data_IF_435050434075
#
_entry.id   IF_435050434075
#
_cell.length_a   1.000
_cell.length_b   1.000
_cell.length_c   1.000
_cell.angle_alpha   90.00
_cell.angle_beta   90.00
_cell.angle_gamma   90.00
#
_symmetry.space_group_name_H-M   'P 1'
#
loop_
_entity.id
_entity.type
_entity.pdbx_description
1 polymer ?
#
# COMPACT_ATOMS: atom_id res chain seq x y z
N UNK A 1 -57.54 -43.42 5.02
CA UNK A 1 -55.80 -42.49 4.21
C UNK A 1 -55.58 -41.51 4.72
N UNK A 2 -54.34 -41.14 5.20
CA UNK A 2 -53.93 -39.52 5.67
C UNK A 2 -52.64 -39.94 4.62
N UNK A 3 -52.37 -38.54 3.70
CA UNK A 3 -51.54 -38.68 2.81
C UNK A 3 -50.33 -37.92 3.66
N UNK A 4 -49.42 -38.09 4.20
CA UNK A 4 -48.17 -37.50 4.00
C UNK A 4 -47.19 -37.02 2.77
N UNK A 5 -47.56 -35.24 2.79
CA UNK A 5 -46.69 -34.78 1.50
C UNK A 5 -45.41 -34.30 2.21
N UNK A 6 -44.58 -34.65 1.10
CA UNK A 6 -42.78 -34.52 2.05
C UNK A 6 -42.50 -32.99 1.41
N UNK A 7 -41.75 -31.94 2.37
CA UNK A 7 -41.33 -30.99 2.30
C UNK A 7 -39.68 -31.11 1.63
N UNK A 8 -39.65 -30.91 0.36
CA UNK A 8 -38.02 -31.14 -0.05
C UNK A 8 -37.65 -29.87 0.26
N UNK A 9 -36.67 -29.92 1.39
CA UNK A 9 -35.50 -28.34 1.45
C UNK A 9 -34.91 -28.58 0.71
N UNK A 10 -34.66 -27.26 -0.15
CA UNK A 10 -33.58 -26.76 -1.31
C UNK A 10 -32.73 -26.29 -0.47
N UNK A 11 -31.26 -27.22 -0.07
CA UNK A 11 -30.00 -26.56 0.43
C UNK A 11 -29.68 -25.29 -0.78
N UNK A 12 -29.74 -24.53 -0.40
CA UNK A 12 -28.62 -23.45 -1.98
C UNK A 12 -27.26 -23.12 -1.25
N UNK A 13 -26.90 -24.48 -2.17
CA UNK A 13 -25.39 -23.94 -2.15
C UNK A 13 -24.83 -22.99 -2.46
N UNK A 14 -24.58 -22.14 -1.83
CA UNK A 14 -23.69 -20.84 -1.90
C UNK A 14 -22.45 -21.37 -2.06
N UNK A 15 -21.77 -21.49 -3.39
CA UNK A 15 -20.50 -21.75 -3.55
C UNK A 15 -19.44 -20.51 -3.94
N UNK A 16 -19.03 -20.41 -2.61
CA UNK A 16 -17.79 -18.99 -2.41
C UNK A 16 -16.98 -19.35 -3.51
N UNK A 17 -17.33 -18.60 -4.65
CA UNK A 17 -15.81 -18.00 -5.55
C UNK A 17 -14.34 -17.69 -5.09
N UNK A 18 -13.78 -18.84 -4.70
CA UNK A 18 -12.40 -18.12 -4.11
C UNK A 18 -11.82 -16.85 -5.48
N UNK A 19 -11.30 -15.91 -4.29
CA UNK A 19 -10.84 -14.66 -5.29
C UNK A 19 -9.92 -15.16 -6.17
N UNK A 20 -9.23 -15.11 -7.85
CA UNK A 20 -8.24 -15.24 -8.40
C UNK A 20 -7.62 -13.76 -8.33
N UNK A 21 -6.32 -14.61 -8.54
CA UNK A 21 -4.71 -13.70 -8.24
C UNK A 21 -4.62 -12.84 -9.55
N UNK A 22 -4.26 -11.69 -9.17
CA UNK A 22 -4.10 -10.91 -10.25
C UNK A 22 -2.72 -10.33 -10.72
N UNK A 23 -2.10 -10.56 -11.56
CA UNK A 23 -1.00 -9.49 -11.96
C UNK A 23 -0.88 -8.39 -12.47
N UNK A 24 -0.57 -7.45 -11.37
CA UNK A 24 -0.83 -6.12 -12.22
C UNK A 24 0.35 -5.46 -13.02
N UNK A 25 1.58 -6.48 -12.99
CA UNK A 25 2.38 -5.68 -14.03
C UNK A 25 2.68 -7.08 -15.31
N UNK A 26 3.45 -6.74 -16.27
CA UNK A 26 3.29 -7.64 -17.40
C UNK A 26 4.76 -8.13 -17.17
N UNK A 27 5.96 -7.02 -16.59
CA UNK A 27 7.33 -7.70 -16.60
C UNK A 27 7.81 -6.98 -17.79
N UNK A 28 7.76 -6.29 -18.92
CA UNK A 28 8.25 -5.42 -19.90
C UNK A 28 7.51 -3.94 -20.39
N UNK A 29 6.55 -3.43 -19.94
CA UNK A 29 6.17 -1.95 -20.28
C UNK A 29 5.15 -1.69 -19.15
N UNK A 30 4.66 -0.36 -19.02
CA UNK A 30 4.35 0.04 -17.99
C UNK A 30 2.46 0.53 -18.74
N UNK A 31 2.16 -0.79 -19.40
CA UNK A 31 0.86 -1.07 -20.09
C UNK A 31 -0.24 -1.13 -19.08
N UNK A 32 -1.04 -0.40 -18.64
CA UNK A 32 -2.14 -0.32 -17.59
C UNK A 32 -1.79 0.65 -16.35
N UNK A 33 -0.61 1.52 -16.22
CA UNK A 33 -0.42 2.36 -15.34
C UNK A 33 -0.08 3.92 -16.43
N UNK A 34 0.01 4.74 -15.35
CA UNK A 34 0.09 5.87 -16.00
C UNK A 34 0.73 7.19 -14.37
N UNK A 35 2.14 7.60 -15.38
CA UNK A 35 3.04 8.42 -14.41
C UNK A 35 2.94 9.93 -15.47
N UNK A 36 4.18 10.18 -15.07
CA UNK A 36 5.15 11.45 -15.36
C UNK A 36 6.71 10.46 -15.98
N UNK A 37 7.12 11.09 -16.43
CA UNK A 37 8.39 10.71 -17.42
C UNK A 37 9.53 10.80 -16.46
N UNK A 38 9.17 9.80 -15.38
CA UNK A 38 10.04 9.42 -14.51
C UNK A 38 10.19 8.02 -14.81
N UNK A 39 9.27 7.45 -14.85
CA UNK A 39 8.89 5.88 -14.81
C UNK A 39 9.17 5.10 -16.10
N UNK A 40 9.79 4.03 -15.82
CA UNK A 40 10.36 2.73 -16.77
C UNK A 40 10.59 1.58 -16.38
N UNK A 41 10.68 0.66 -17.03
CA UNK A 41 10.84 -0.62 -17.47
C UNK A 41 12.77 -0.99 -17.20
N UNK A 42 12.89 -1.52 -15.91
CA UNK A 42 14.47 -1.52 -16.00
C UNK A 42 14.57 -3.21 -15.23
N UNK A 43 15.47 -4.13 -15.47
CA UNK A 43 15.09 -5.29 -14.98
C UNK A 43 14.02 -6.33 -14.64
N UNK A 44 13.18 -6.49 -15.74
CA UNK A 44 12.01 -6.69 -15.22
C UNK A 44 11.09 -6.15 -14.05
N UNK A 45 11.45 -4.78 -13.84
CA UNK A 45 10.89 -4.11 -12.92
C UNK A 45 10.60 -2.43 -12.99
N UNK A 46 8.98 -2.37 -12.65
CA UNK A 46 8.64 -1.38 -12.88
C UNK A 46 9.69 -0.31 -11.66
N UNK A 47 10.60 0.63 -12.82
CA UNK A 47 11.41 1.63 -11.85
C UNK A 47 11.32 3.16 -11.84
N UNK A 48 11.23 3.55 -10.98
CA UNK A 48 11.70 5.32 -10.60
C UNK A 48 12.35 5.88 -9.92
N UNK A 49 12.60 7.08 -11.08
CA UNK A 49 14.05 7.35 -10.85
C UNK A 49 14.05 9.15 -10.36
N UNK A 50 14.86 9.49 -9.56
CA UNK A 50 14.91 11.02 -9.97
C UNK A 50 16.35 11.52 -9.65
N UNK A 51 17.13 12.38 -10.58
CA UNK A 51 18.63 13.06 -10.80
C UNK A 51 18.83 13.74 -9.69
N UNK A 52 19.99 14.52 -9.81
CA UNK A 52 20.16 16.00 -9.61
C UNK A 52 19.55 16.87 -10.62
N UNK A 53 20.01 16.38 -12.13
CA UNK A 53 19.36 16.83 -13.10
C UNK A 53 18.08 16.53 -13.65
N UNK A 54 17.47 15.70 -12.92
CA UNK A 54 15.97 15.47 -13.23
C UNK A 54 15.09 15.15 -11.80
N UNK A 55 14.64 16.71 -11.23
CA UNK A 55 14.44 16.58 -9.91
C UNK A 55 12.48 16.57 -10.34
N UNK A 56 12.03 15.57 -9.01
CA UNK A 56 10.64 16.20 -9.43
C UNK A 56 10.62 17.27 -8.61
N UNK A 57 9.16 17.94 -8.97
CA UNK A 57 9.08 19.27 -7.61
C UNK A 57 8.13 18.70 -6.89
N UNK A 58 7.79 18.10 -6.79
CA UNK A 58 6.52 17.32 -5.83
C UNK A 58 6.68 15.82 -5.62
N UNK A 59 5.75 14.89 -4.94
CA UNK A 59 5.75 13.54 -4.89
C UNK A 59 4.32 13.78 -5.65
N UNK A 60 5.09 12.97 -6.74
CA UNK A 60 4.26 11.96 -8.12
C UNK A 60 4.25 10.61 -7.98
N UNK A 61 3.24 9.93 -8.70
CA UNK A 61 2.77 8.47 -8.73
C UNK A 61 2.77 7.61 -9.84
N UNK A 62 3.00 6.88 -10.07
CA UNK A 62 2.90 6.19 -10.74
C UNK A 62 1.10 5.39 -10.58
N UNK A 63 0.00 5.60 -11.08
CA UNK A 63 -1.09 5.14 -10.92
C UNK A 63 -1.53 3.74 -12.21
N UNK A 64 -1.75 2.69 -11.63
CA UNK A 64 -2.50 1.69 -12.07
C UNK A 64 -3.69 2.08 -12.43
N UNK A 65 -4.70 1.80 -13.63
CA UNK A 65 -5.59 1.96 -14.11
C UNK A 65 -6.27 0.85 -14.15
N UNK A 66 -7.01 0.70 -12.59
CA UNK A 66 -7.95 0.22 -11.54
C UNK A 66 -8.06 1.17 -10.45
N UNK A 67 -9.24 0.38 -10.06
CA UNK A 67 -9.17 0.54 -8.30
C UNK A 67 -9.46 -0.84 -7.59
N UNK A 68 -9.03 -0.90 -6.22
CA UNK A 68 -8.88 -1.43 -5.54
C UNK A 68 -10.26 -1.30 -3.72
N UNK A 69 -11.21 -1.93 -3.72
CA UNK A 69 -11.97 -2.08 -2.74
C UNK A 69 -11.62 -2.87 -1.50
N UNK A 70 -11.89 -3.97 -0.91
CA UNK A 70 -11.73 -5.16 -0.33
C UNK A 70 -10.67 -6.29 -0.95
N UNK A 71 -9.05 -5.66 -0.46
CA UNK A 71 -7.92 -6.83 -0.86
C UNK A 71 -6.92 -7.37 -0.60
N UNK A 72 -6.09 -8.02 -1.00
CA UNK A 72 -4.77 -8.66 -0.45
C UNK A 72 -4.24 -8.04 -1.78
N UNK A 73 -3.19 -7.24 -0.84
CA UNK A 73 -1.28 -7.07 -2.23
C UNK A 73 -0.40 -7.42 -2.01
N UNK A 74 0.03 -8.11 -2.80
CA UNK A 74 1.61 -8.31 -2.21
C UNK A 74 2.35 -8.74 -3.56
N UNK A 75 3.62 -7.36 -3.25
CA UNK A 75 4.87 -7.29 -4.03
C UNK A 75 6.01 -7.02 -3.66
N UNK A 76 7.22 -6.98 -4.76
CA UNK A 76 8.25 -6.71 -4.53
C UNK A 76 9.03 -5.42 -4.38
N UNK A 77 9.58 -4.56 -3.53
CA UNK A 77 10.24 -3.57 -3.66
C UNK A 77 11.37 -3.71 -3.52
N UNK A 78 12.58 -2.46 -4.25
CA UNK A 78 14.24 -2.16 -3.55
C UNK A 78 13.94 -0.66 -3.62
N UNK A 79 14.93 0.02 -2.62
CA UNK A 79 14.70 1.28 -2.92
C UNK A 79 16.53 1.76 -2.47
N UNK A 80 16.94 2.50 -3.28
CA UNK A 80 18.33 2.86 -3.14
C UNK A 80 18.67 4.40 -3.10
N UNK A 81 19.02 5.00 -2.54
CA UNK A 81 20.12 6.32 -2.55
C UNK A 81 20.72 6.33 -3.77
N UNK A 82 20.76 7.28 -4.77
CA UNK A 82 22.09 7.31 -5.65
C UNK A 82 22.85 6.79 -5.63
N UNK A 83 23.81 6.57 -4.52
CA UNK A 83 25.25 5.54 -4.38
C UNK A 83 24.75 4.44 -4.34
N UNK A 84 23.40 4.00 -4.28
CA UNK A 84 22.77 2.66 -4.39
C UNK A 84 22.81 1.27 -3.05
N UNK A 85 22.83 1.78 -1.99
CA UNK A 85 23.74 1.49 -1.13
C UNK A 85 22.21 1.82 -0.08
N UNK A 86 21.37 2.46 0.51
CA UNK A 86 20.06 2.67 1.04
C UNK A 86 20.96 3.43 2.49
N UNK A 87 21.66 4.44 2.65
CA UNK A 87 22.47 4.44 3.78
C UNK A 87 22.04 6.05 4.07
N UNK A 88 21.30 6.69 3.01
CA UNK A 88 20.88 8.44 2.80
C UNK A 88 19.22 8.86 2.69
N UNK A 89 19.28 9.36 1.87
CA UNK A 89 17.63 9.68 1.54
C UNK A 89 17.34 8.92 0.63
N UNK A 90 16.04 8.52 0.55
CA UNK A 90 14.89 7.41 0.04
C UNK A 90 13.99 7.23 -0.03
N UNK A 91 12.74 7.59 -0.04
CA UNK A 91 11.38 7.22 0.67
C UNK A 91 10.41 7.13 -0.62
N UNK A 92 9.77 6.79 -0.19
CA UNK A 92 8.53 6.19 -1.29
C UNK A 92 7.39 5.19 -0.45
N UNK A 93 6.31 4.76 -0.85
CA UNK A 93 5.08 3.68 -0.41
C UNK A 93 4.29 3.29 -1.86
N UNK A 94 3.31 2.84 -1.32
CA UNK A 94 2.43 2.13 -2.03
C UNK A 94 0.78 2.70 -1.23
N UNK A 95 0.17 3.59 -2.36
CA UNK A 95 -0.74 4.02 -2.07
C UNK A 95 -2.31 3.04 -2.50
N UNK A 96 -3.28 3.01 -1.62
CA UNK A 96 -3.99 2.62 -1.86
C UNK A 96 -5.68 3.01 -1.46
N UNK A 97 -6.69 2.39 -2.08
CA UNK A 97 -8.15 3.02 -1.98
C UNK A 97 -7.57 4.61 -1.91
N UNK A 98 -6.55 5.37 -2.89
CA UNK A 98 -6.35 7.03 -2.78
C UNK A 98 -7.39 7.36 -3.67
N UNK A 99 -7.06 8.74 -3.96
CA UNK A 99 -7.95 9.36 -5.12
C UNK A 99 -6.72 10.41 -6.01
N UNK A 100 -6.67 10.40 -6.96
CA UNK A 100 -5.99 11.15 -7.65
C UNK A 100 -6.64 12.93 -7.61
N UNK A 101 -6.01 13.21 -7.21
CA UNK A 101 -6.12 14.83 -7.12
C UNK A 101 -5.62 16.05 -7.30
N UNK A 102 -4.68 15.36 -8.14
CA UNK A 102 -3.85 16.55 -9.55
C UNK A 102 -3.29 15.07 -10.68
N UNK A 103 -4.39 15.42 -11.98
CA UNK A 103 -4.11 13.99 -13.27
C UNK A 103 -2.95 14.92 -13.67
N UNK A 104 -2.61 15.75 -13.82
CA UNK A 104 -1.20 16.40 -14.61
C UNK A 104 -0.06 16.10 -13.42
N UNK A 105 -0.12 16.39 -12.52
CA UNK A 105 1.53 16.12 -11.83
C UNK A 105 0.93 14.91 -11.35
N UNK A 106 0.07 14.03 -11.37
CA UNK A 106 -0.12 12.50 -11.15
C UNK A 106 0.09 12.67 -9.23
N UNK A 107 -0.59 13.49 -8.89
CA UNK A 107 -0.57 13.79 -7.58
C UNK A 107 -2.44 13.22 -6.77
N UNK A 108 -1.64 11.81 -5.71
CA UNK A 108 -2.62 10.93 -5.09
C UNK A 108 -2.95 11.70 -4.04
N UNK A 109 -3.89 11.13 -3.08
CA UNK A 109 -4.07 11.61 -1.38
C UNK A 109 -4.97 10.29 -0.77
N UNK A 110 -4.64 10.07 0.19
CA UNK A 110 -4.99 8.41 0.66
C UNK A 110 -4.07 7.68 1.05
N UNK A 111 -3.92 6.58 2.02
CA UNK A 111 -3.47 5.36 2.45
C UNK A 111 -2.73 5.37 1.85
N UNK A 112 -0.93 5.20 2.58
CA UNK A 112 0.22 4.58 2.25
C UNK A 112 1.03 3.74 3.17
N UNK A 113 1.06 2.72 2.42
CA UNK A 113 2.15 2.00 3.17
C UNK A 113 3.39 2.21 2.94
N UNK A 114 4.82 2.89 4.12
CA UNK A 114 5.38 3.59 3.65
C UNK A 114 6.56 2.38 4.03
N UNK A 115 8.08 3.07 2.93
CA UNK A 115 9.03 2.63 2.91
C UNK A 115 10.03 3.40 2.51
N UNK A 116 11.36 3.54 2.84
CA UNK A 116 12.34 4.27 3.02
C UNK A 116 14.02 3.39 2.82
N UNK A 117 15.10 4.28 2.17
CA UNK A 117 16.86 4.12 2.83
C UNK A 117 16.85 4.19 4.22
N UNK A 118 15.84 4.65 5.25
CA UNK A 118 15.83 5.15 6.43
C UNK A 118 15.45 4.31 6.90
N UNK A 119 15.21 4.44 8.83
CA UNK A 119 14.81 2.92 9.49
C UNK A 119 13.62 3.77 10.48
N UNK A 120 12.95 4.93 9.98
CA UNK A 120 11.99 5.23 10.84
C UNK A 120 10.58 4.95 10.21
N UNK A 121 10.31 5.15 9.16
CA UNK A 121 9.12 4.99 8.15
C UNK A 121 8.50 3.62 7.73
N UNK A 122 9.31 2.68 7.79
CA UNK A 122 9.62 1.77 6.62
C UNK A 122 8.71 0.86 7.71
N UNK A 123 7.51 0.70 7.10
CA UNK A 123 5.88 -0.10 7.50
C UNK A 123 5.07 0.36 8.37
N UNK A 124 5.00 1.78 8.44
CA UNK A 124 4.03 2.52 8.71
C UNK A 124 2.72 2.47 8.04
N UNK A 125 1.64 2.98 8.56
CA UNK A 125 0.43 3.77 7.87
C UNK A 125 0.27 5.19 7.70
N UNK A 126 0.33 5.69 6.65
CA UNK A 126 0.79 7.52 6.27
C UNK A 126 -0.31 6.96 5.88
N UNK A 127 -0.99 8.78 5.54
CA UNK A 127 -2.04 9.35 4.40
C UNK A 127 -1.83 10.54 4.25
N UNK A 128 -1.69 10.82 3.12
CA UNK A 128 -1.14 11.13 2.02
C UNK A 128 -2.06 12.71 1.41
N UNK A 129 -1.26 13.64 2.13
CA UNK A 129 -2.85 14.85 1.94
C UNK A 129 -3.79 14.77 3.15
N UNK A 130 -3.58 13.74 3.60
CA UNK A 130 -4.95 13.79 4.79
C UNK A 130 -4.37 13.79 6.16
N UNK A 131 -4.69 12.94 6.65
CA UNK A 131 -4.20 12.87 7.92
C UNK A 131 -3.00 12.99 8.97
N UNK A 132 -1.68 12.13 7.69
CA UNK A 132 -0.61 12.14 8.40
C UNK A 132 -0.44 11.00 8.94
N UNK A 133 0.27 10.51 9.25
CA UNK A 133 0.94 9.08 10.41
C UNK A 133 -0.25 8.71 11.27
N UNK A 134 -0.61 7.52 10.82
CA UNK A 134 -1.92 7.14 11.37
C UNK A 134 -2.08 5.42 12.29
N UNK A 135 -0.55 5.19 11.97
CA UNK A 135 -0.22 4.16 13.30
C UNK A 135 1.32 3.85 12.59
N UNK A 136 2.86 3.97 13.77
CA UNK A 136 3.99 3.42 13.33
C UNK A 136 4.13 2.13 13.52
N UNK A 137 5.52 1.73 13.53
CA UNK A 137 5.62 0.22 12.89
C UNK A 137 5.93 -0.44 14.47
N UNK A 138 5.36 -1.52 14.67
CA UNK A 138 4.66 -2.14 16.04
C UNK A 138 3.47 -1.98 16.64
N UNK A 139 2.60 -0.79 16.03
CA UNK A 139 1.11 -0.26 16.39
C UNK A 139 0.50 -1.27 16.08
N UNK A 140 -0.10 -1.51 17.57
CA UNK A 140 -2.20 -1.79 17.04
C UNK A 140 -2.60 -0.64 17.31
N UNK A 141 -3.67 -0.01 16.65
CA UNK A 141 -4.46 1.04 16.49
C UNK A 141 -5.90 0.79 16.37
N UNK A 142 -6.85 1.60 16.99
CA UNK A 142 -8.36 2.11 16.37
C UNK A 142 -8.15 3.63 16.26
N UNK A 143 -8.41 4.20 14.96
CA UNK A 143 -8.72 5.42 14.72
C UNK A 143 -10.25 5.82 14.85
N UNK A 144 -10.58 6.63 15.85
CA UNK A 144 -11.65 7.19 16.21
C UNK A 144 -11.67 8.68 15.64
N UNK A 145 -13.27 8.86 15.58
CA UNK A 145 -13.58 10.32 14.93
C UNK A 145 -12.91 11.72 15.98
N UNK A 146 -12.78 12.67 15.45
CA UNK A 146 -11.51 13.32 15.86
C UNK A 146 -12.93 14.92 16.24
N UNK A 147 -12.24 15.92 16.78
CA UNK A 147 -12.57 17.15 16.28
C UNK A 147 -13.02 17.41 15.25
N UNK A 148 -12.01 17.28 14.30
CA UNK A 148 -11.66 17.43 12.88
C UNK A 148 -11.75 16.31 11.87
N UNK A 149 -11.87 16.01 10.70
CA UNK A 149 -12.28 15.17 9.77
C UNK A 149 -10.59 14.71 9.42
N UNK A 150 -9.81 15.79 9.88
CA UNK A 150 -8.29 15.88 9.48
C UNK A 150 -7.08 15.66 10.63
N UNK A 151 -8.20 15.53 11.81
CA UNK A 151 -7.34 15.08 13.20
C UNK A 151 -7.88 14.20 14.02
N UNK A 152 -8.19 12.89 13.39
CA UNK A 152 -8.65 11.48 13.95
C UNK A 152 -7.93 11.87 15.61
N UNK A 153 -8.83 10.89 16.59
CA UNK A 153 -8.38 10.27 17.51
C UNK A 153 -7.59 8.79 17.53
N UNK A 154 -6.49 8.88 17.33
CA UNK A 154 -5.58 7.99 17.26
C UNK A 154 -5.41 6.99 18.22
N UNK A 155 -5.69 6.43 19.13
CA UNK A 155 -5.83 4.76 19.97
C UNK A 155 -4.88 3.98 19.97
N UNK A 156 -3.60 3.97 20.27
CA UNK A 156 -2.28 2.66 20.43
C UNK A 156 -3.28 1.41 21.64
N UNK A 157 -3.92 0.75 20.56
CA UNK A 157 -4.59 -0.45 21.27
C UNK A 157 -3.73 -1.89 22.16
N UNK A 158 -2.24 -1.62 21.30
CA UNK A 158 -1.44 -3.09 21.62
C UNK A 158 -0.37 -3.05 20.69
N UNK A 159 0.65 -3.68 20.81
CA UNK A 159 1.90 -3.65 19.95
C UNK A 159 2.13 -5.16 19.46
N UNK A 160 3.06 -4.93 17.94
CA UNK A 160 3.05 -6.20 17.15
C UNK A 160 4.82 -6.95 17.74
N UNK A 161 5.86 -5.70 18.52
CA UNK A 161 7.06 -6.11 18.71
C UNK A 161 7.42 -4.44 18.97
N UNK A 162 8.57 -4.57 19.06
CA UNK A 162 9.69 -3.63 19.11
C UNK A 162 10.24 -3.04 17.42
N UNK A 163 10.14 -1.74 17.47
CA UNK A 163 10.53 -1.11 16.64
C UNK A 163 11.43 -1.71 15.40
N UNK A 164 12.97 -1.49 16.41
CA UNK A 164 13.67 -2.42 16.38
C UNK A 164 14.45 -3.47 15.46
N UNK A 165 13.47 -4.57 16.48
CA UNK A 165 13.30 -5.93 16.19
C UNK A 165 12.75 -5.86 14.51
N UNK A 166 11.39 -4.98 14.02
CA UNK A 166 10.69 -5.38 12.96
C UNK A 166 12.14 -4.93 11.69
N UNK A 167 12.45 -3.68 12.15
CA UNK A 167 12.84 -2.70 11.23
C UNK A 167 14.40 -3.67 11.22
N UNK A 168 15.14 -4.56 11.73
CA UNK A 168 16.35 -5.48 11.92
C UNK A 168 15.44 -6.79 10.43
N UNK A 169 14.15 -6.54 10.29
CA UNK A 169 13.91 -7.54 8.90
C UNK A 169 14.09 -6.85 7.49
N UNK A 170 13.78 -5.89 7.20
CA UNK A 170 14.00 -4.98 6.20
C UNK A 170 15.45 -5.02 5.66
N UNK A 171 15.48 -5.68 4.53
CA UNK A 171 16.78 -5.13 3.62
C UNK A 171 17.14 -4.34 3.39
N UNK A 172 18.38 -3.62 3.62
CA UNK A 172 18.70 -2.45 2.60
C UNK A 172 19.45 -2.55 1.43
N UNK A 173 19.14 -2.11 0.37
CA UNK A 173 19.58 -1.86 -1.01
C UNK A 173 19.15 -3.57 -1.88
N UNK A 174 18.46 -4.00 -1.16
CA UNK A 174 17.75 -5.32 -1.27
C UNK A 174 16.33 -5.35 -1.64
N UNK A 175 15.72 -6.53 -2.50
CA UNK A 175 14.27 -6.72 -2.75
C UNK A 175 13.60 -7.63 -1.09
N UNK A 176 12.99 -6.26 -0.81
CA UNK A 176 11.37 -6.50 0.26
C UNK A 176 10.30 -7.03 -0.63
N UNK A 177 9.26 -7.95 0.44
CA UNK A 177 8.31 -8.51 0.01
C UNK A 177 7.13 -7.06 1.04
N UNK A 178 6.64 -6.78 0.27
CA UNK A 178 5.22 -5.92 1.02
C UNK A 178 4.10 -6.07 0.61
N UNK A 179 3.21 -6.47 1.64
CA UNK A 179 1.75 -7.30 1.84
C UNK A 179 0.80 -6.30 2.39
N UNK A 180 0.08 -5.91 1.86
CA UNK A 180 -1.38 -5.30 2.53
C UNK A 180 -2.40 -5.73 2.02
N UNK A 181 -2.87 -5.79 3.42
CA UNK A 181 -4.40 -6.35 3.87
C UNK A 181 -5.18 -5.54 4.07
N UNK A 182 -6.28 -5.04 3.10
CA UNK A 182 -7.33 -3.84 3.55
C UNK A 182 -8.66 -4.94 3.62
N UNK A 183 -9.46 -4.54 4.37
CA UNK A 183 -10.85 -5.22 4.57
C UNK A 183 -11.93 -4.47 5.49
N UNK A 184 -12.81 -4.07 4.94
CA UNK A 184 -13.28 -2.71 5.57
C UNK A 184 -13.08 -1.32 5.73
N UNK A 185 -12.59 -1.42 7.57
CA UNK A 185 -11.77 -0.33 8.38
C UNK A 185 -10.43 -1.05 8.66
N UNK A 186 -10.48 -2.09 8.34
CA UNK A 186 -9.46 -2.64 8.99
C UNK A 186 -8.16 -3.04 7.90
N UNK A 187 -7.23 -2.54 8.23
CA UNK A 187 -5.86 -1.92 7.60
C UNK A 187 -4.82 -3.49 8.04
N UNK A 188 -3.69 -4.03 7.46
CA UNK A 188 -2.51 -4.58 7.97
C UNK A 188 -1.69 -4.13 6.82
N UNK A 189 -0.08 -3.90 7.29
CA UNK A 189 0.83 -4.53 6.51
C UNK A 189 1.78 -5.20 6.46
N UNK A 190 2.66 -5.87 6.37
CA UNK A 190 3.75 -6.63 6.60
C UNK A 190 5.17 -6.37 5.73
N UNK A 191 6.44 -6.55 6.25
CA UNK A 191 7.42 -6.50 5.58
C UNK A 191 8.14 -8.21 5.72
N UNK A 192 8.73 -8.61 4.22
CA UNK A 192 9.40 -10.00 4.80
C UNK A 192 8.42 -10.75 5.75
N UNK A 193 7.10 -10.95 5.94
CA UNK A 193 6.27 -11.87 6.31
C UNK A 193 6.21 -11.56 7.92
N UNK A 194 6.84 -10.54 8.14
CA UNK A 194 6.45 -9.48 9.34
C UNK A 194 5.48 -8.86 9.17
N UNK A 195 4.63 -9.02 10.15
CA UNK A 195 3.43 -7.89 9.98
C UNK A 195 3.86 -6.00 10.95
N UNK A 196 3.86 -5.28 10.54
CA UNK A 196 4.55 -4.07 10.88
C UNK A 196 3.20 -3.25 11.31
N UNK A 197 2.27 -3.08 11.28
CA UNK A 197 0.69 -2.25 11.48
C UNK A 197 -0.42 -3.36 11.44
N UNK A 198 -1.50 -3.02 12.74
CA UNK A 198 -2.61 -3.59 12.80
C UNK A 198 -3.66 -2.57 13.08
N UNK A 199 -4.26 -1.96 11.98
CA UNK A 199 -5.15 -0.81 12.20
C UNK A 199 -6.84 -0.88 12.06
N UNK A 200 -7.42 -0.42 12.46
CA UNK A 200 -8.99 -0.54 12.82
C UNK A 200 -8.75 1.02 12.69
N UNK A 201 -9.68 1.20 11.65
CA UNK A 201 -10.12 3.21 11.49
C UNK A 201 -11.52 2.83 10.90
N UNK A 202 -12.30 3.31 12.17
CA UNK A 202 -13.62 3.37 12.17
C UNK A 202 -14.44 5.42 12.04
N UNK A 203 -13.13 5.75 11.20
CA UNK A 203 -14.03 7.17 11.02
C UNK A 203 -14.67 7.12 9.85
N UNK A 204 -15.90 7.81 9.71
CA UNK A 204 -16.39 8.12 8.07
C UNK A 204 -15.78 8.75 6.93
N UNK A 205 -14.35 9.13 7.30
CA UNK A 205 -13.54 9.52 5.97
C UNK A 205 -12.72 8.51 5.93
N UNK A 206 -12.14 7.16 6.81
CA UNK A 206 -11.60 5.91 6.44
C UNK A 206 -11.93 5.65 4.92
N UNK A 207 -11.42 5.21 3.94
CA UNK A 207 -11.38 5.11 2.46
C UNK A 207 -11.76 3.74 2.07
N UNK A 208 -12.95 3.45 1.72
CA UNK A 208 -13.24 1.96 1.52
C UNK A 208 -12.69 1.73 -0.22
N UNK A 209 -12.20 2.30 -1.09
CA UNK A 209 -11.84 2.38 -2.21
C UNK A 209 -11.40 3.43 -2.86
N UNK A 210 -10.72 3.06 -3.99
CA UNK A 210 -9.97 3.75 -4.98
C UNK A 210 -8.82 3.49 -5.68
N UNK A 211 -8.06 4.35 -5.67
CA UNK A 211 -7.16 3.90 -6.85
C UNK A 211 -5.89 3.16 -6.09
N UNK A 212 -4.72 2.66 -7.08
CA UNK A 212 -3.49 2.16 -6.60
C UNK A 212 -2.57 2.57 -7.10
N UNK A 213 -1.41 3.04 -6.22
CA UNK A 213 -0.15 3.93 -6.88
C UNK A 213 1.00 3.82 -6.16
N UNK A 214 1.90 4.13 -7.03
CA UNK A 214 3.47 3.96 -6.43
C UNK A 214 4.01 5.09 -6.49
N UNK A 215 4.74 5.08 -5.29
CA UNK A 215 5.46 6.73 -4.99
C UNK A 215 6.58 6.83 -5.63
N UNK A 216 6.88 8.23 -6.14
CA UNK A 216 8.46 8.25 -6.22
C UNK A 216 8.33 9.90 -5.36
N UNK A 217 8.96 9.99 -4.43
CA UNK A 217 9.40 11.17 -3.36
C UNK A 217 10.16 12.06 -4.15
N UNK A 218 9.93 13.71 -3.87
CA UNK A 218 10.82 14.41 -3.95
C UNK A 218 11.73 14.59 -3.32
N UNK A 219 13.10 15.29 -3.15
CA UNK A 219 14.15 15.39 -2.50
C UNK A 219 15.30 14.87 -3.21
N UNK A 220 15.92 14.36 -2.27
CA UNK A 220 17.54 13.98 -2.74
C UNK A 220 17.39 12.81 -3.66
N UNK A 221 18.16 12.58 -4.68
CA UNK A 221 18.33 11.78 -6.07
C UNK A 221 18.15 10.26 -5.28
N UNK A 222 16.56 9.67 -5.92
CA UNK A 222 16.70 8.14 -5.64
C UNK A 222 16.13 7.10 -6.74
N UNK A 223 16.37 5.90 -6.23
CA UNK A 223 15.52 4.62 -7.40
C UNK A 223 14.83 3.98 -6.50
N UNK A 224 13.46 3.88 -7.57
CA UNK A 224 12.90 2.66 -6.38
C UNK A 224 12.56 1.70 -7.49
N UNK A 225 12.63 0.25 -7.31
CA UNK A 225 11.90 -0.42 -8.46
C UNK A 225 11.10 -1.35 -7.62
N UNK A 226 9.74 -1.84 -8.50
CA UNK A 226 8.61 -2.74 -7.98
C UNK A 226 8.67 -3.70 -8.74
N UNK A 227 8.38 -5.07 -8.33
CA UNK A 227 7.99 -6.66 -9.02
C UNK A 227 7.16 -7.50 -8.61
N UNK A 228 6.55 -8.26 -9.25
CA UNK A 228 5.34 -9.01 -8.59
C UNK A 228 4.82 -9.23 -7.58
N UNK A 229 3.80 -8.12 -8.91
CA UNK A 229 2.57 -7.25 -7.68
C UNK A 229 1.55 -8.01 -8.30
N UNK A 230 0.84 -9.10 -7.28
CA UNK A 230 0.04 -9.85 -7.44
C UNK A 230 -1.34 -8.87 -5.95
N UNK A 231 -2.58 -8.62 -6.90
CA UNK A 231 -3.68 -8.62 -6.35
C UNK A 231 -4.69 -9.67 -6.34
N UNK A 232 -5.37 -9.47 -5.02
CA UNK A 232 -6.40 -10.44 -4.64
C UNK A 232 -7.89 -9.71 -4.00
N UNK A 233 -9.17 -9.95 -4.86
CA UNK A 233 -9.95 -9.26 -3.99
C UNK A 233 -10.06 -9.89 -2.99
N UNK A 234 -10.64 -9.29 -2.25
CA UNK A 234 -11.72 -9.50 -0.59
C UNK A 234 -12.92 -9.62 -0.58
N UNK A 235 -13.62 -10.90 -0.70
CA UNK A 235 -15.05 -11.30 -0.04
C UNK A 235 -15.48 -10.76 1.03
#
# INVERSE_FOLDING_TARGET
MKFLTPFLALAALCASVSAEDKSLFNGKDLTGWKGLDFWSVKDGAITGQTTAEHPTKGNTFLVWEGEVADFELTLQYKIVDLDGKSEKFGNSGIQYRSKVVDEKGFVVAGYQGDFECGKVYSGILYEEKGRGILAKRGEKVVIHEGKDAKKPKIEVTGSLGKTDEIQAKIKPADWNEYRIVAKGGHLQHFINGVQTIDVTDETAVGAKKGVLALQLHAGTPMTVQFKDLVLKEIK
#
